data_IF_688041130380
#
_entry.id   IF_688041130380
#
_cell.length_a   1.000
_cell.length_b   1.000
_cell.length_c   1.000
_cell.angle_alpha   90.00
_cell.angle_beta   90.00
_cell.angle_gamma   90.00
#
_symmetry.space_group_name_H-M   'P 1'
#
loop_
_entity.id
_entity.type
_entity.pdbx_description
1 polymer ?
#
# COMPACT_ATOMS: atom_id res chain seq x y z
N UNK A 1 49.87 -35.94 7.88
CA UNK A 1 49.23 -34.07 7.40
C UNK A 1 48.15 -34.12 6.89
N UNK A 2 47.98 -34.58 6.06
CA UNK A 2 46.15 -34.44 5.20
C UNK A 2 45.22 -34.87 5.90
N UNK A 3 44.96 -35.94 6.79
CA UNK A 3 43.66 -36.47 7.39
C UNK A 3 43.42 -34.84 8.69
N UNK A 4 44.56 -34.78 9.22
CA UNK A 4 44.36 -33.75 10.25
C UNK A 4 44.11 -32.82 10.31
N UNK A 5 44.27 -32.13 8.48
CA UNK A 5 43.74 -30.49 8.27
C UNK A 5 42.47 -31.05 7.66
N UNK A 6 41.77 -32.16 6.99
CA UNK A 6 40.55 -32.48 6.58
C UNK A 6 39.19 -32.63 7.33
N UNK A 7 39.95 -32.88 8.73
CA UNK A 7 39.28 -33.29 10.08
C UNK A 7 38.59 -31.67 10.70
N UNK A 8 39.53 -30.53 9.99
CA UNK A 8 39.16 -29.00 10.51
C UNK A 8 38.36 -28.49 9.26
N UNK A 9 38.30 -28.70 8.21
CA UNK A 9 37.31 -28.60 7.24
C UNK A 9 36.19 -29.61 6.83
N UNK A 10 36.02 -29.91 7.76
CA UNK A 10 34.86 -30.72 7.49
C UNK A 10 33.12 -29.91 7.35
N UNK A 11 31.78 -30.26 7.10
CA UNK A 11 31.04 -29.71 6.85
C UNK A 11 30.30 -29.01 8.13
N UNK A 12 30.41 -29.81 9.29
CA UNK A 12 30.14 -29.37 10.77
C UNK A 12 30.88 -28.17 11.27
N UNK A 13 32.41 -28.54 11.01
CA UNK A 13 33.38 -27.07 11.45
C UNK A 13 32.76 -25.88 10.41
N UNK A 14 32.96 -25.80 9.42
CA UNK A 14 32.04 -24.79 8.47
C UNK A 14 31.22 -24.13 9.13
N UNK A 15 29.74 -25.17 9.35
CA UNK A 15 28.53 -24.72 9.62
C UNK A 15 28.64 -24.00 11.34
N UNK A 16 29.49 -24.31 11.87
CA UNK A 16 30.03 -23.65 12.90
C UNK A 16 30.59 -21.98 12.45
N UNK A 17 31.33 -21.87 12.43
CA UNK A 17 32.22 -21.13 11.56
C UNK A 17 31.55 -20.05 10.83
N UNK A 18 30.69 -20.80 10.23
CA UNK A 18 29.70 -19.53 9.38
C UNK A 18 28.73 -18.80 10.13
N UNK A 19 28.31 -19.60 11.14
CA UNK A 19 27.29 -18.77 12.36
C UNK A 19 27.93 -17.71 13.39
N UNK A 20 29.26 -18.30 13.78
CA UNK A 20 30.05 -17.87 14.68
C UNK A 20 31.42 -17.64 14.38
N UNK A 21 31.84 -16.76 13.41
CA UNK A 21 33.05 -16.62 12.99
C UNK A 21 33.96 -16.18 14.11
N UNK A 22 35.13 -16.63 14.12
CA UNK A 22 36.44 -15.27 14.87
C UNK A 22 36.49 -13.97 13.93
N UNK A 23 36.30 -12.97 14.94
CA UNK A 23 35.69 -11.34 14.12
C UNK A 23 36.94 -10.38 15.02
N UNK A 24 38.32 -10.34 14.14
CA UNK A 24 39.48 -9.53 15.17
C UNK A 24 39.24 -8.43 14.34
N UNK A 25 39.43 -7.33 15.02
CA UNK A 25 39.08 -5.79 14.95
C UNK A 25 37.95 -5.09 14.30
N UNK A 26 36.82 -5.15 14.54
CA UNK A 26 35.76 -4.93 14.32
C UNK A 26 35.31 -3.70 14.52
N UNK A 27 35.43 -2.77 13.52
CA UNK A 27 34.77 -1.96 13.12
C UNK A 27 33.32 -1.19 12.50
N UNK A 28 32.18 -0.35 13.68
CA UNK A 28 31.23 -0.39 13.49
C UNK A 28 31.14 1.01 12.94
N UNK A 29 29.93 1.06 11.67
CA UNK A 29 29.40 2.43 11.01
C UNK A 29 28.15 3.48 12.03
N UNK A 30 28.17 4.55 12.27
CA UNK A 30 27.30 5.62 12.29
C UNK A 30 25.77 4.16 12.80
N UNK A 31 25.17 4.12 13.40
CA UNK A 31 23.47 3.93 13.32
C UNK A 31 22.65 5.27 12.54
N UNK A 32 21.97 3.81 11.08
CA UNK A 32 21.41 5.13 10.52
C UNK A 32 19.85 4.79 10.97
N UNK A 33 18.56 6.04 10.98
CA UNK A 33 17.11 5.10 10.95
C UNK A 33 16.08 4.06 10.15
N UNK A 34 15.64 3.84 10.38
CA UNK A 34 14.50 2.88 9.64
C UNK A 34 13.31 2.92 9.69
N UNK A 35 12.25 3.69 9.23
CA UNK A 35 11.10 3.62 9.20
C UNK A 35 10.51 2.47 8.60
N UNK A 36 10.13 1.37 9.47
CA UNK A 36 9.22 0.05 9.01
C UNK A 36 7.80 0.61 8.88
N UNK A 37 6.80 0.44 8.14
CA UNK A 37 5.50 0.43 7.92
C UNK A 37 4.75 -0.72 7.77
N UNK A 38 3.07 -0.37 7.68
CA UNK A 38 2.64 -1.66 7.12
C UNK A 38 2.57 -1.83 5.43
N UNK A 39 2.65 -3.18 5.28
CA UNK A 39 2.54 -3.61 4.23
C UNK A 39 2.05 -2.62 3.02
N UNK A 40 0.82 -1.99 3.52
CA UNK A 40 -0.40 -1.69 2.99
C UNK A 40 0.18 -0.43 2.65
N UNK A 41 0.92 0.43 3.05
CA UNK A 41 1.74 1.81 2.69
C UNK A 41 2.95 0.98 1.47
N UNK A 42 3.21 0.17 1.43
CA UNK A 42 4.12 -0.18 -0.20
C UNK A 42 3.20 -0.55 -1.30
N UNK A 43 2.23 -2.04 -1.07
CA UNK A 43 0.90 -2.67 -1.99
C UNK A 43 -0.33 -2.80 -1.74
N UNK A 44 -1.00 -2.03 -3.11
CA UNK A 44 -1.92 -2.12 -2.71
C UNK A 44 -2.56 -1.51 -3.69
N UNK A 45 -4.35 -2.00 -4.50
CA UNK A 45 -4.75 -1.81 -5.46
C UNK A 45 -5.78 -0.63 -5.00
N UNK A 46 -5.98 0.41 -5.71
CA UNK A 46 -6.62 1.24 -5.58
C UNK A 46 -7.77 1.88 -6.41
N UNK A 47 -8.94 2.02 -6.31
CA UNK A 47 -10.08 2.07 -6.69
C UNK A 47 -10.95 3.28 -6.46
N UNK A 48 -10.88 4.62 -7.75
CA UNK A 48 -11.43 5.80 -7.55
C UNK A 48 -13.03 5.82 -7.62
N UNK A 49 -13.81 5.93 -7.04
CA UNK A 49 -15.37 6.78 -8.10
C UNK A 49 -16.24 8.02 -6.84
N UNK A 50 -17.16 8.01 -7.69
CA UNK A 50 -17.75 9.19 -7.05
C UNK A 50 -19.37 8.94 -6.77
N UNK A 51 -19.42 8.87 -5.12
CA UNK A 51 -20.53 8.44 -4.33
C UNK A 51 -22.01 8.85 -5.12
N UNK A 52 -21.28 10.03 -5.48
CA UNK A 52 -22.45 10.87 -6.31
C UNK A 52 -23.71 10.03 -7.37
N UNK A 53 -22.54 9.33 -8.10
CA UNK A 53 -23.18 8.65 -9.51
C UNK A 53 -23.52 7.68 -9.50
N UNK A 54 -23.37 7.40 -8.28
CA UNK A 54 -24.15 5.90 -8.10
C UNK A 54 -25.59 5.95 -7.02
N UNK A 55 -26.51 6.46 -8.24
CA UNK A 55 -27.80 6.86 -7.50
C UNK A 55 -29.12 5.80 -8.49
N UNK A 56 -30.12 6.10 -7.74
CA UNK A 56 -31.38 5.74 -8.66
C UNK A 56 -32.33 6.42 -9.36
N UNK A 57 -33.17 5.80 -10.26
CA UNK A 57 -33.68 6.61 -11.09
C UNK A 57 -34.49 7.72 -10.54
N UNK A 58 -35.17 7.87 -9.21
CA UNK A 58 -35.85 8.44 -8.31
C UNK A 58 -35.20 9.37 -8.20
N UNK A 59 -33.82 9.15 -7.54
CA UNK A 59 -32.73 9.75 -6.85
C UNK A 59 -31.34 10.02 -7.17
N UNK A 60 -31.13 10.49 -8.32
CA UNK A 60 -30.03 10.40 -9.19
C UNK A 60 -28.75 10.80 -8.40
N UNK A 61 -28.69 11.18 -7.63
CA UNK A 61 -27.80 12.08 -6.74
C UNK A 61 -27.70 10.73 -5.36
N UNK A 62 -26.77 10.09 -5.69
CA UNK A 62 -26.87 8.66 -4.97
C UNK A 62 -25.98 9.50 -3.12
N UNK A 63 -26.11 8.31 -2.60
CA UNK A 63 -26.08 8.31 -0.59
C UNK A 63 -25.31 7.66 -0.89
N UNK A 64 -24.50 7.49 0.54
CA UNK A 64 -23.29 6.50 1.06
C UNK A 64 -23.93 4.82 1.19
N UNK A 65 -25.57 5.01 1.22
CA UNK A 65 -26.41 3.75 1.06
C UNK A 65 -26.74 3.28 -0.48
N UNK A 66 -26.35 3.92 -1.54
CA UNK A 66 -26.49 3.73 -2.64
C UNK A 66 -25.17 3.04 -3.00
N UNK A 67 -23.75 3.95 -2.89
CA UNK A 67 -22.74 3.73 -3.20
C UNK A 67 -21.74 2.77 -2.66
N UNK A 68 -22.49 2.15 -1.60
CA UNK A 68 -22.26 0.70 -0.88
C UNK A 68 -22.33 -0.48 -1.43
N UNK A 69 -23.20 -0.48 -2.69
CA UNK A 69 -24.06 -1.27 -3.20
C UNK A 69 -22.23 -1.80 -4.33
N UNK A 70 -21.91 -0.73 -4.84
CA UNK A 70 -20.75 -0.83 -5.51
C UNK A 70 -19.59 -1.09 -5.01
N UNK A 71 -19.37 -1.79 -3.38
CA UNK A 71 -18.12 -2.26 -3.26
C UNK A 71 -17.96 -3.62 -3.60
N UNK A 72 -19.05 -4.60 -3.50
CA UNK A 72 -19.05 -5.94 -3.58
C UNK A 72 -17.84 -5.83 -5.07
N UNK A 73 -18.63 -5.27 -6.19
CA UNK A 73 -18.45 -5.36 -7.59
C UNK A 73 -16.78 -4.58 -7.68
N UNK A 74 -16.45 -4.14 -6.89
CA UNK A 74 -14.97 -3.14 -6.40
C UNK A 74 -13.96 -4.33 -6.09
N UNK A 75 -14.71 -5.05 -4.69
CA UNK A 75 -14.33 -5.98 -4.57
C UNK A 75 -13.58 -7.47 -5.18
N UNK A 76 -14.46 -7.88 -5.70
CA UNK A 76 -14.38 -8.84 -7.04
C UNK A 76 -13.04 -8.50 -7.75
N UNK A 77 -13.17 -7.19 -7.94
CA UNK A 77 -11.60 -7.15 -8.81
C UNK A 77 -10.38 -6.93 -8.81
N UNK A 78 -10.72 -7.41 -7.15
CA UNK A 78 -9.39 -7.36 -6.21
C UNK A 78 -8.96 -6.04 -5.42
N UNK A 79 -9.48 -5.04 -5.74
CA UNK A 79 -9.28 -3.93 -5.33
C UNK A 79 -9.34 -3.66 -3.51
N UNK A 80 -8.16 -3.05 -3.04
CA UNK A 80 -8.04 -3.46 -2.02
C UNK A 80 -8.46 -2.30 -1.08
N UNK A 81 -8.18 -0.94 -1.86
CA UNK A 81 -8.66 0.84 -1.15
C UNK A 81 -9.39 1.50 -1.93
N UNK A 82 -10.63 2.05 -1.84
CA UNK A 82 -11.69 2.69 -2.10
C UNK A 82 -11.49 4.52 -1.82
N UNK A 83 -11.15 5.08 -3.23
CA UNK A 83 -10.67 6.57 -3.02
C UNK A 83 -11.91 7.15 -3.20
N UNK A 84 -12.55 8.15 -2.15
CA UNK A 84 -13.48 9.05 -2.43
C UNK A 84 -13.17 10.60 -3.00
N UNK A 85 -13.67 11.06 -3.87
CA UNK A 85 -13.60 12.82 -4.56
C UNK A 85 -14.13 13.36 -2.55
N UNK A 86 -13.66 14.53 -2.66
CA UNK A 86 -14.46 14.99 -1.54
C UNK A 86 -15.74 15.17 -1.26
N UNK A 87 -16.20 14.48 -0.19
CA UNK A 87 -17.54 14.16 0.44
C UNK A 87 -18.31 15.54 1.14
N UNK A 88 -17.60 16.38 1.17
CA UNK A 88 -18.12 17.61 1.69
C UNK A 88 -19.43 18.42 1.11
N UNK A 89 -20.11 19.30 1.79
CA UNK A 89 -20.88 20.33 0.92
C UNK A 89 -19.91 20.57 -0.37
N UNK A 90 -20.57 21.27 -1.44
CA UNK A 90 -19.73 22.08 -2.93
C UNK A 90 -20.06 23.18 -2.89
N UNK A 91 -19.55 24.37 -2.88
CA UNK A 91 -19.36 25.79 -2.97
C UNK A 91 -20.38 26.43 -4.13
N UNK A 92 -21.42 27.28 -4.15
CA UNK A 92 -21.78 27.77 -5.35
C UNK A 92 -21.48 29.18 -5.74
N UNK A 93 -21.11 30.01 -5.21
CA UNK A 93 -19.72 31.16 -5.84
C UNK A 93 -18.69 30.42 -6.44
N UNK A 94 -18.84 31.02 -7.94
CA UNK A 94 -17.41 30.75 -9.20
C UNK A 94 -17.72 29.19 -9.16
N UNK A 95 -19.20 28.38 -9.03
CA UNK A 95 -18.70 26.95 -9.45
C UNK A 95 -19.01 26.60 -11.04
N UNK A 96 -18.08 25.62 -11.20
CA UNK A 96 -17.87 24.96 -12.51
C UNK A 96 -19.35 24.02 -13.14
N UNK A 97 -20.08 24.40 -13.96
CA UNK A 97 -21.05 23.49 -15.36
C UNK A 97 -20.31 22.51 -15.22
N UNK A 98 -21.15 21.62 -16.30
CA UNK A 98 -20.69 20.65 -16.93
C UNK A 98 -19.96 20.67 -17.45
N UNK A 99 -18.87 20.12 -18.38
CA UNK A 99 -17.51 19.87 -19.51
C UNK A 99 -17.22 20.94 -19.05
N UNK A 100 -16.61 21.67 -17.82
CA UNK A 100 -15.96 22.20 -17.11
C UNK A 100 -16.25 24.12 -17.39
N UNK A 101 -17.32 23.91 -17.67
CA UNK A 101 -18.18 25.54 -18.35
C UNK A 101 -17.98 26.34 -17.06
N UNK A 102 -17.59 27.97 -17.31
CA UNK A 102 -17.16 28.96 -16.21
C UNK A 102 -18.78 28.98 -15.43
N UNK A 103 -19.90 28.85 -16.10
CA UNK A 103 -21.15 29.00 -15.00
C UNK A 103 -21.99 27.73 -14.85
N UNK A 104 -22.16 27.62 -13.97
CA UNK A 104 -23.17 26.39 -13.67
C UNK A 104 -24.25 26.58 -14.47
N UNK A 105 -24.67 25.70 -15.00
CA UNK A 105 -26.32 26.16 -15.32
C UNK A 105 -27.48 25.53 -14.39
#
# INVERSE_FOLDING_TARGET
>A
AAARLAAALTPEVDAVLARYPLRDLVTSSEPLPLLVERERALYGSWYEFFPRSEGTPQQPHGTFRTAARRLPAIAAMGFDVVYLPPIHPIGTTFRKGKNNTLSPG
#
